data_IF_576043558963
#
_entry.id   IF_576043558963
#
_cell.length_a   1.000
_cell.length_b   1.000
_cell.length_c   1.000
_cell.angle_alpha   90.00
_cell.angle_beta   90.00
_cell.angle_gamma   90.00
#
_symmetry.space_group_name_H-M   'P 1'
#
loop_
_entity.id
_entity.type
_entity.pdbx_description
1 polymer ?
#
# COMPACT_ATOMS: atom_id res chain seq x y z
N UNK A 1 -14.29 -7.25 -16.92
CA UNK A 1 -13.95 -7.28 -18.36
C UNK A 1 -12.62 -8.88 -18.11
N UNK A 2 -12.88 -9.75 -18.32
CA UNK A 2 -11.59 -11.06 -18.65
C UNK A 2 -10.22 -10.43 -18.67
N UNK A 3 -9.07 -10.17 -17.94
CA UNK A 3 -7.60 -9.66 -18.66
C UNK A 3 -7.61 -10.02 -19.55
N UNK A 4 -7.91 -11.16 -20.08
CA UNK A 4 -7.52 -11.96 -21.72
C UNK A 4 -8.51 -10.88 -22.70
N UNK A 5 -9.60 -10.37 -22.86
CA UNK A 5 -10.17 -9.48 -23.17
C UNK A 5 -9.34 -8.23 -23.20
N UNK A 6 -9.12 -7.86 -22.30
CA UNK A 6 -8.06 -6.44 -21.94
C UNK A 6 -7.07 -6.97 -22.46
N UNK A 7 -6.02 -7.76 -22.60
CA UNK A 7 -5.00 -7.71 -23.47
C UNK A 7 -4.91 -7.59 -24.81
N UNK A 8 -5.99 -8.29 -25.25
CA UNK A 8 -6.23 -8.52 -26.90
C UNK A 8 -7.35 -7.48 -27.47
N UNK A 9 -7.60 -6.26 -26.81
CA UNK A 9 -8.00 -5.27 -27.03
C UNK A 9 -6.47 -4.38 -26.84
N UNK A 10 -5.71 -3.71 -25.89
CA UNK A 10 -4.54 -3.21 -26.26
C UNK A 10 -3.83 -3.64 -27.58
N UNK A 11 -3.49 -4.87 -27.63
CA UNK A 11 -2.73 -5.90 -28.49
C UNK A 11 -3.16 -5.07 -30.15
N UNK A 12 -4.69 -4.91 -30.14
CA UNK A 12 -5.26 -5.32 -31.52
C UNK A 12 -5.58 -3.47 -31.77
N UNK A 13 -5.44 -2.35 -30.36
CA UNK A 13 -5.49 -1.15 -31.12
C UNK A 13 -4.16 -0.24 -31.05
N UNK A 14 -2.93 -1.61 -30.99
CA UNK A 14 -1.73 -1.10 -30.90
C UNK A 14 -1.11 -0.36 -29.76
N UNK A 15 -1.50 -0.19 -28.79
CA UNK A 15 -1.51 0.55 -28.20
C UNK A 15 -0.07 0.15 -26.64
N UNK A 16 0.94 0.71 -26.94
CA UNK A 16 2.19 0.74 -26.22
C UNK A 16 2.36 1.13 -24.62
N UNK A 17 3.42 0.79 -23.98
CA UNK A 17 2.97 1.24 -22.63
C UNK A 17 3.65 3.03 -22.57
N UNK A 18 4.29 3.20 -23.76
CA UNK A 18 4.71 4.56 -24.30
C UNK A 18 3.20 5.62 -24.59
N UNK A 19 2.40 4.60 -24.72
CA UNK A 19 0.96 5.74 -25.10
C UNK A 19 0.21 6.09 -24.25
N UNK A 20 0.64 5.77 -23.04
CA UNK A 20 -0.18 5.81 -21.74
C UNK A 20 0.34 7.35 -20.59
N UNK A 21 -0.66 7.88 -20.80
CA UNK A 21 -1.13 8.89 -20.28
C UNK A 21 -0.12 8.31 -18.86
N UNK A 22 1.39 9.30 -18.55
CA UNK A 22 2.00 9.59 -16.92
C UNK A 22 2.31 10.44 -16.99
N UNK A 23 3.06 11.08 -15.28
CA UNK A 23 3.58 12.71 -15.12
C UNK A 23 4.47 13.07 -15.70
N UNK A 24 4.03 14.10 -16.69
CA UNK A 24 5.41 14.91 -17.79
C UNK A 24 6.19 15.84 -17.16
N UNK A 25 6.02 16.77 -15.96
CA UNK A 25 6.83 17.76 -15.56
C UNK A 25 8.55 17.43 -16.32
N UNK A 26 8.90 16.35 -15.72
CA UNK A 26 10.42 15.83 -15.77
C UNK A 26 10.71 15.84 -17.51
N UNK A 27 10.18 16.39 -18.41
CA UNK A 27 10.64 16.30 -19.88
C UNK A 27 10.92 17.35 -20.08
N UNK A 28 10.52 18.83 -19.36
CA UNK A 28 10.65 20.18 -19.93
C UNK A 28 11.09 20.68 -18.91
N UNK A 29 11.10 20.84 -17.50
CA UNK A 29 11.20 21.51 -16.26
C UNK A 29 11.85 20.06 -15.16
N UNK A 30 13.03 21.08 -14.52
CA UNK A 30 14.06 20.13 -14.00
C UNK A 30 13.15 20.05 -12.43
N UNK A 31 11.82 21.29 -12.20
CA UNK A 31 10.88 20.97 -10.86
C UNK A 31 9.75 21.65 -11.39
N UNK A 32 8.85 21.62 -10.53
CA UNK A 32 7.39 22.19 -10.74
C UNK A 32 6.75 23.00 -9.88
N UNK A 33 6.01 23.84 -9.04
CA UNK A 33 5.18 24.41 -8.52
C UNK A 33 4.06 23.62 -8.11
N UNK A 34 4.36 23.40 -6.53
CA UNK A 34 3.17 22.15 -6.29
C UNK A 34 2.44 22.60 -5.20
N UNK A 35 1.24 22.83 -5.30
CA UNK A 35 0.33 24.05 -4.70
C UNK A 35 -0.84 22.85 -3.66
N UNK A 36 -0.57 22.76 -2.40
CA UNK A 36 -1.91 22.20 -1.57
C UNK A 36 -3.19 22.64 -1.93
N UNK A 37 -3.86 21.90 -1.78
CA UNK A 37 -5.62 22.04 -1.69
C UNK A 37 -6.34 21.25 -1.52
N UNK A 38 -7.69 21.62 -0.90
CA UNK A 38 -8.18 20.28 -0.35
C UNK A 38 -9.44 20.07 -1.15
N UNK A 39 -9.92 18.44 -1.55
CA UNK A 39 -10.60 17.89 -2.72
C UNK A 39 -12.33 18.19 -1.82
N UNK A 40 -12.81 17.91 -2.63
CA UNK A 40 -14.93 17.92 -1.80
C UNK A 40 -14.74 17.20 -0.75
N UNK A 41 -14.45 16.30 -0.79
CA UNK A 41 -14.48 15.18 0.36
C UNK A 41 -13.40 15.03 1.55
N UNK A 42 -12.88 16.19 1.22
CA UNK A 42 -12.08 17.20 2.67
C UNK A 42 -10.28 16.49 2.82
N UNK A 43 -10.30 15.64 1.66
CA UNK A 43 -8.81 14.71 1.34
C UNK A 43 -7.64 16.00 0.68
N UNK A 44 -6.53 15.84 1.35
CA UNK A 44 -5.49 16.90 0.74
C UNK A 44 -5.26 16.17 -0.50
N UNK A 45 -4.68 17.33 -1.31
CA UNK A 45 -4.30 17.09 -2.76
C UNK A 45 -3.32 17.95 -2.80
N UNK A 46 -2.33 17.38 -3.59
CA UNK A 46 -1.48 18.68 -4.46
C UNK A 46 -1.35 18.66 -6.07
N UNK A 47 -1.69 19.91 -6.39
CA UNK A 47 -2.06 20.37 -8.02
C UNK A 47 -0.48 20.52 -8.34
N UNK A 48 0.42 20.16 -9.09
CA UNK A 48 1.25 20.43 -10.23
C UNK A 48 0.80 20.97 -10.97
N UNK A 49 2.08 22.49 -11.51
CA UNK A 49 1.73 22.82 -12.10
C UNK A 49 2.06 22.16 -13.73
N UNK A 50 1.53 22.28 -14.76
CA UNK A 50 1.49 21.33 -16.12
C UNK A 50 0.76 19.80 -16.11
N UNK A 51 0.75 19.79 -14.39
CA UNK A 51 -0.04 18.28 -14.73
C UNK A 51 -1.08 17.91 -15.15
N UNK A 52 -2.13 17.01 -15.80
CA UNK A 52 -3.25 16.34 -16.17
C UNK A 52 -3.70 16.26 -14.57
N UNK A 53 -3.52 15.83 -13.71
CA UNK A 53 -4.17 15.61 -12.55
C UNK A 53 -3.80 15.27 -11.22
N UNK A 54 -4.68 16.09 -10.60
CA UNK A 54 -3.95 16.27 -8.99
C UNK A 54 -3.18 15.10 -8.42
N UNK A 55 -1.94 15.09 -7.31
CA UNK A 55 -1.39 13.85 -6.74
C UNK A 55 -2.60 13.61 -5.30
N UNK A 56 -2.86 12.58 -5.62
CA UNK A 56 -3.74 12.50 -4.40
C UNK A 56 -2.51 12.12 -2.91
N UNK A 57 -1.77 13.32 -2.62
CA UNK A 57 -1.05 13.38 -1.43
C UNK A 57 -0.98 14.79 -1.02
N UNK A 58 0.01 14.47 0.37
CA UNK A 58 0.92 15.81 0.50
C UNK A 58 1.67 15.84 1.13
N UNK A 59 2.46 17.10 0.72
CA UNK A 59 3.85 17.06 0.88
C UNK A 59 5.01 16.69 1.71
N UNK A 60 5.71 15.60 2.00
CA UNK A 60 6.58 15.09 2.96
C UNK A 60 7.23 16.08 3.56
N UNK A 61 7.19 17.06 3.42
CA UNK A 61 8.37 17.89 3.94
C UNK A 61 8.38 18.31 5.58
N UNK A 62 7.19 18.24 6.19
CA UNK A 62 7.40 18.53 8.00
C UNK A 62 7.66 16.43 8.70
N UNK A 63 7.81 15.75 7.54
CA UNK A 63 7.56 14.32 7.56
C UNK A 63 9.25 13.58 7.77
N UNK A 64 9.74 14.30 6.56
CA UNK A 64 11.14 13.52 6.22
C UNK A 64 11.90 13.43 7.81
N UNK A 65 11.93 14.58 8.32
CA UNK A 65 12.70 15.01 9.18
C UNK A 65 12.16 15.03 10.47
N UNK A 66 10.96 14.22 11.37
CA UNK A 66 10.50 14.65 12.24
C UNK A 66 10.15 13.09 12.87
N UNK A 67 9.64 13.04 13.95
CA UNK A 67 9.37 11.89 14.79
C UNK A 67 8.60 11.10 14.27
N UNK A 68 7.83 11.29 13.17
CA UNK A 68 7.13 9.79 11.99
C UNK A 68 8.53 9.60 11.14
N UNK A 69 9.58 10.33 11.22
CA UNK A 69 10.56 9.28 10.28
C UNK A 69 11.16 8.49 11.17
N UNK A 70 11.45 8.40 12.35
CA UNK A 70 12.05 7.02 13.39
C UNK A 70 10.97 6.63 12.95
N UNK A 71 9.75 6.90 13.71
CA UNK A 71 8.60 5.57 13.55
C UNK A 71 8.56 4.85 12.29
N UNK A 72 8.48 5.58 11.13
CA UNK A 72 8.54 4.40 10.00
C UNK A 72 9.87 3.75 10.07
N UNK A 73 11.17 3.94 10.65
CA UNK A 73 12.02 3.55 10.07
C UNK A 73 12.10 2.33 11.41
N UNK A 74 11.94 2.50 12.51
CA UNK A 74 11.62 1.50 13.64
C UNK A 74 10.65 0.12 12.85
N UNK A 75 9.73 0.42 12.12
CA UNK A 75 8.21 -0.15 11.89
C UNK A 75 8.98 -1.27 10.79
N UNK A 76 9.87 -0.31 10.10
CA UNK A 76 11.21 -1.45 8.82
C UNK A 76 11.58 -1.77 9.31
N UNK A 77 11.85 -1.37 10.42
CA UNK A 77 13.71 -2.54 10.97
C UNK A 77 13.28 -3.50 11.49
N UNK A 78 12.58 -3.20 12.70
CA UNK A 78 12.29 -3.99 13.94
C UNK A 78 10.76 -5.13 13.91
N UNK A 79 10.19 -4.57 12.55
CA UNK A 79 9.20 -5.51 11.82
C UNK A 79 9.44 -6.28 10.84
N UNK A 80 10.71 -5.67 9.95
CA UNK A 80 10.50 -6.16 8.27
C UNK A 80 11.99 -7.42 8.74
N UNK A 81 13.12 -6.21 8.81
CA UNK A 81 14.57 -6.51 8.45
C UNK A 81 14.84 -7.76 9.40
N UNK A 82 14.87 -7.23 11.16
CA UNK A 82 15.15 -7.83 12.02
C UNK A 82 14.34 -9.64 12.45
N UNK A 83 13.17 -9.52 12.21
CA UNK A 83 12.24 -11.25 12.01
C UNK A 83 12.89 -11.68 10.51
N UNK A 84 13.46 -11.04 9.07
CA UNK A 84 13.60 -11.50 8.14
C UNK A 84 15.17 -12.54 8.59
N UNK A 85 16.08 -11.54 9.27
CA UNK A 85 16.83 -12.13 9.39
C UNK A 85 16.92 -13.65 10.39
N UNK A 86 15.95 -12.77 11.45
CA UNK A 86 15.45 -14.59 12.54
C UNK A 86 15.40 -15.78 12.10
N UNK A 87 14.24 -15.84 10.76
CA UNK A 87 14.08 -16.55 10.14
C UNK A 87 15.10 -17.19 9.02
N UNK A 88 16.23 -16.34 8.51
CA UNK A 88 17.04 -16.51 7.86
C UNK A 88 18.10 -17.93 8.94
N UNK A 89 18.38 -17.32 10.38
CA UNK A 89 18.85 -17.93 11.02
C UNK A 89 18.33 -19.19 12.17
N UNK A 90 16.92 -19.67 11.54
CA UNK A 90 16.24 -20.45 11.31
C UNK A 90 15.71 -20.85 13.30
N UNK A 91 15.45 -19.44 13.42
CA UNK A 91 14.47 -19.17 14.46
C UNK A 91 12.75 -19.89 13.83
N UNK A 92 11.86 -20.03 15.12
CA UNK A 92 10.67 -20.93 14.74
C UNK A 92 9.85 -19.74 14.31
N UNK A 93 9.44 -20.00 13.26
CA UNK A 93 7.84 -19.10 12.91
C UNK A 93 7.25 -18.38 13.98
N UNK A 94 6.87 -19.31 15.39
CA UNK A 94 6.08 -18.93 16.30
C UNK A 94 6.42 -17.99 17.39
N UNK A 95 8.12 -18.08 17.34
CA UNK A 95 8.55 -17.10 18.19
C UNK A 95 8.66 -15.57 17.51
N UNK A 96 8.79 -15.95 16.28
CA UNK A 96 8.98 -15.12 15.16
C UNK A 96 7.57 -13.90 14.97
N UNK A 97 6.49 -14.79 15.28
CA UNK A 97 5.17 -13.88 15.21
C UNK A 97 5.32 -13.43 16.51
N UNK A 98 5.85 -13.85 18.11
CA UNK A 98 5.51 -13.65 19.10
C UNK A 98 6.32 -12.25 19.65
N UNK A 99 7.39 -11.95 19.06
CA UNK A 99 8.73 -11.01 18.89
C UNK A 99 7.88 -10.00 18.22
N UNK A 100 7.51 -10.35 16.99
CA UNK A 100 6.51 -8.78 16.09
C UNK A 100 5.32 -8.07 17.01
N UNK A 101 4.78 -9.09 17.30
CA UNK A 101 3.32 -8.69 18.23
C UNK A 101 3.72 -7.88 19.37
N UNK A 102 5.44 -8.52 20.08
CA UNK A 102 5.71 -7.68 21.40
C UNK A 102 6.43 -6.50 20.74
N UNK A 103 6.92 -6.66 19.78
CA UNK A 103 7.55 -5.02 18.91
C UNK A 103 6.16 -4.21 18.91
N UNK A 104 5.24 -4.50 17.81
CA UNK A 104 4.00 -3.67 17.73
C UNK A 104 3.60 -3.17 18.65
N UNK A 105 3.19 -4.11 19.76
CA UNK A 105 2.29 -3.28 21.05
C UNK A 105 3.03 -2.92 22.05
N UNK A 106 3.96 -2.93 22.02
CA UNK A 106 5.01 -2.36 23.21
C UNK A 106 6.16 -1.20 22.67
N UNK A 107 6.99 -1.35 22.20
CA UNK A 107 8.16 -0.70 21.54
C UNK A 107 7.62 0.38 20.68
N UNK A 108 7.17 0.11 19.58
CA UNK A 108 6.62 0.57 18.26
C UNK A 108 5.32 1.47 19.03
N UNK A 109 4.52 1.02 20.00
CA UNK A 109 3.88 2.02 20.51
C UNK A 109 4.05 3.12 21.50
N UNK A 110 4.95 3.07 21.92
CA UNK A 110 5.73 3.81 22.60
C UNK A 110 6.04 5.25 21.49
N UNK A 111 6.69 5.10 20.44
CA UNK A 111 6.85 5.96 19.69
C UNK A 111 5.89 6.48 18.93
N UNK A 112 5.01 5.35 18.55
CA UNK A 112 3.84 6.04 17.97
C UNK A 112 2.96 7.20 18.63
N UNK A 113 3.04 6.71 20.30
CA UNK A 113 2.20 8.15 21.24
C UNK A 113 2.86 8.87 21.20
N UNK A 114 4.25 9.56 21.33
CA UNK A 114 4.92 10.70 20.98
C UNK A 114 4.48 11.32 19.55
N UNK A 115 4.07 10.71 18.77
CA UNK A 115 4.01 11.25 16.67
C UNK A 115 2.79 11.45 16.60
N UNK A 116 1.49 11.00 17.67
CA UNK A 116 0.33 11.10 17.44
C UNK A 116 -0.85 12.19 16.85
N UNK A 117 0.15 13.17 17.45
CA UNK A 117 -0.68 14.79 16.69
C UNK A 117 0.05 14.71 15.18
N UNK A 118 0.96 14.47 15.10
CA UNK A 118 1.75 14.47 13.61
C UNK A 118 1.46 13.83 13.01
N UNK A 119 0.49 12.47 13.01
CA UNK A 119 0.09 11.75 12.24
C UNK A 119 -1.37 12.44 11.60
N UNK A 120 -1.82 12.54 10.15
CA UNK A 120 -2.87 12.86 9.68
C UNK A 120 -4.53 12.05 10.28
N UNK A 121 -5.15 13.11 10.55
CA UNK A 121 -6.54 12.90 10.82
C UNK A 121 -6.89 12.12 9.63
N UNK A 122 -7.66 10.93 10.37
CA UNK A 122 -8.72 9.90 9.08
C UNK A 122 -9.89 10.94 8.39
N UNK A 123 -10.02 11.93 8.41
CA UNK A 123 -11.01 12.56 7.63
C UNK A 123 -10.32 13.45 6.77
N UNK A 124 -8.64 13.79 6.66
CA UNK A 124 -7.65 14.54 5.53
C UNK A 124 -6.99 13.36 4.97
N UNK A 125 -7.27 12.20 5.14
CA UNK A 125 -6.83 10.92 4.48
C UNK A 125 -6.58 10.64 3.31
N UNK A 126 -6.11 10.45 2.37
CA UNK A 126 -6.77 10.09 0.78
C UNK A 126 -7.87 8.46 1.03
N UNK A 127 -9.19 8.93 0.22
CA UNK A 127 -10.48 8.21 0.44
C UNK A 127 -9.83 6.66 0.35
N UNK A 128 -8.80 5.74 -0.26
CA UNK A 128 -8.03 4.72 0.48
C UNK A 128 -7.59 4.50 0.88
N UNK A 129 -6.77 4.99 1.81
CA UNK A 129 -6.59 4.78 3.48
C UNK A 129 -7.41 5.13 4.17
N UNK A 130 -8.38 5.79 4.30
CA UNK A 130 -9.73 6.21 4.95
C UNK A 130 -10.25 4.74 4.81
N UNK A 131 -10.99 4.36 3.71
CA UNK A 131 -12.02 3.51 3.81
C UNK A 131 -11.07 2.16 4.47
N UNK A 132 -10.00 1.40 4.42
CA UNK A 132 -8.96 0.66 5.70
C UNK A 132 -8.68 1.23 6.58
N UNK A 133 -8.87 2.48 6.80
CA UNK A 133 -9.25 2.75 8.69
C UNK A 133 -10.54 2.72 9.00
N UNK A 134 -11.64 3.03 8.28
CA UNK A 134 -13.02 2.70 8.39
C UNK A 134 -13.52 1.39 8.73
N UNK A 135 -12.99 0.40 7.58
CA UNK A 135 -13.05 -0.62 7.52
C UNK A 135 -12.58 -1.40 8.92
N UNK A 136 -11.06 -1.63 9.17
CA UNK A 136 -10.27 -1.93 10.35
C UNK A 136 -11.58 -1.57 11.53
N UNK A 137 -11.75 -0.26 11.87
CA UNK A 137 -12.57 -0.02 13.24
C UNK A 137 -13.22 -0.28 13.14
N UNK A 138 -14.53 -0.57 12.61
CA UNK A 138 -15.67 -1.96 12.77
C UNK A 138 -15.54 -2.79 12.89
N UNK A 139 -14.14 -3.67 12.27
CA UNK A 139 -14.32 -5.34 13.00
C UNK A 139 -13.51 -5.69 13.75
N UNK A 140 -12.57 -4.61 14.41
CA UNK A 140 -11.27 -5.28 14.85
C UNK A 140 -11.44 -4.40 16.54
N UNK A 141 -10.67 -5.13 17.35
CA UNK A 141 -11.21 -5.32 18.78
C UNK A 141 -10.34 -4.01 18.86
N UNK A 142 -10.48 -2.97 20.10
CA UNK A 142 -9.68 -1.30 20.17
C UNK A 142 -8.27 -1.85 20.34
N UNK A 143 -7.61 -2.91 20.84
CA UNK A 143 -5.98 -3.74 21.32
C UNK A 143 -5.42 -3.72 20.18
N UNK A 144 -6.24 -3.48 18.74
CA UNK A 144 -5.80 -3.53 17.15
C UNK A 144 -5.32 -2.38 16.80
N UNK A 145 -6.31 -1.66 17.67
CA UNK A 145 -6.08 -0.05 16.94
C UNK A 145 -4.46 0.25 16.53
N UNK A 146 -3.39 0.71 17.29
CA UNK A 146 -2.17 1.07 16.96
C UNK A 146 -2.00 0.18 15.39
N UNK A 147 -2.33 -1.46 15.41
CA UNK A 147 -1.79 -1.62 13.98
C UNK A 147 -2.42 -1.03 13.18
N UNK A 148 -3.57 -0.28 13.15
CA UNK A 148 -4.05 0.04 12.38
C UNK A 148 -3.75 1.44 11.85
N UNK A 149 -3.39 2.24 12.52
CA UNK A 149 -3.08 3.54 12.64
C UNK A 149 -1.61 3.48 11.84
N UNK A 150 -0.64 2.41 12.67
CA UNK A 150 0.27 2.40 11.93
C UNK A 150 0.22 2.09 10.41
N UNK A 151 -0.49 1.19 9.80
CA UNK A 151 -0.74 1.02 8.58
C UNK A 151 -1.03 2.06 7.75
N UNK A 152 -2.60 3.00 8.48
CA UNK A 152 -2.64 3.87 7.62
C UNK A 152 -1.82 4.94 7.43
N UNK A 153 -0.94 5.15 8.97
CA UNK A 153 -0.15 6.13 8.59
C UNK A 153 1.12 6.11 7.52
N UNK A 154 1.57 4.73 6.97
CA UNK A 154 2.14 4.00 6.18
C UNK A 154 1.80 4.86 4.99
N UNK A 155 0.46 4.28 4.90
CA UNK A 155 -0.19 4.16 3.46
C UNK A 155 -0.43 5.70 3.07
N UNK A 156 -0.53 6.64 3.85
CA UNK A 156 -0.59 7.88 4.10
C UNK A 156 0.43 8.41 3.28
N UNK A 157 1.57 8.59 4.19
CA UNK A 157 2.96 8.90 4.05
C UNK A 157 3.79 8.29 2.75
N UNK A 158 3.46 7.06 1.99
CA UNK A 158 4.52 6.66 1.46
C UNK A 158 3.35 6.10 0.66
N UNK A 159 3.22 7.41 -0.74
CA UNK A 159 2.54 7.05 -2.19
C UNK A 159 2.91 5.58 -2.57
N UNK A 160 4.06 5.36 -2.59
CA UNK A 160 5.02 4.07 -3.37
C UNK A 160 4.04 2.74 -2.60
N UNK A 161 4.17 2.80 -1.32
CA UNK A 161 3.33 1.73 -0.59
C UNK A 161 1.91 1.69 -0.99
N UNK A 162 1.17 2.89 -0.60
CA UNK A 162 0.22 3.23 -0.91
C UNK A 162 -0.40 2.90 -2.40
N UNK A 163 0.21 2.83 -3.64
CA UNK A 163 0.04 2.89 -5.20
C UNK A 163 -0.19 1.19 -5.15
N UNK A 164 0.93 0.63 -4.54
CA UNK A 164 1.10 -0.72 -4.40
C UNK A 164 0.10 -1.26 -3.84
N UNK A 165 -0.26 -0.90 -2.84
CA UNK A 165 -1.33 -1.77 -2.34
C UNK A 165 -3.23 -1.42 -3.04
N UNK A 166 -2.95 -0.62 -3.31
CA UNK A 166 -4.32 -0.01 -4.74
C UNK A 166 -4.41 -0.98 -5.77
N UNK A 167 -3.00 -1.23 -6.08
CA UNK A 167 -2.68 -1.80 -7.04
C UNK A 167 -2.89 -3.05 -7.25
N UNK A 168 -2.50 -4.00 -6.04
CA UNK A 168 -2.52 -5.25 -5.71
C UNK A 168 -4.99 -5.83 -5.83
N UNK A 169 -5.55 -4.64 -5.21
CA UNK A 169 -6.65 -4.95 -5.50
C UNK A 169 -7.30 -5.67 -6.94
N UNK A 170 -6.31 -5.14 -7.83
CA UNK A 170 -6.74 -6.20 -9.32
C UNK A 170 -6.65 -7.79 -8.85
N UNK A 171 -6.05 -8.17 -8.01
CA UNK A 171 -5.99 -9.70 -7.69
C UNK A 171 -6.18 -10.18 -6.37
N UNK A 172 -6.46 -9.00 -5.34
CA UNK A 172 -6.84 -9.34 -4.16
C UNK A 172 -8.23 -8.85 -3.80
N UNK A 173 -9.36 -8.42 -5.00
CA UNK A 173 -10.74 -7.94 -4.60
C UNK A 173 -11.88 -9.59 -3.89
N UNK A 174 -11.41 -9.43 -2.66
CA UNK A 174 -12.41 -10.41 -2.32
C UNK A 174 -14.06 -10.32 -2.31
N UNK A 175 -14.28 -9.02 -2.40
CA UNK A 175 -15.83 -8.82 -2.84
C UNK A 175 -16.28 -8.36 -4.41
N UNK A 176 -15.31 -8.95 -5.33
CA UNK A 176 -15.56 -9.03 -6.59
C UNK A 176 -16.69 -10.76 -6.77
N UNK A 177 -17.88 -10.66 -7.13
CA UNK A 177 -18.67 -11.91 -7.16
C UNK A 177 -17.86 -13.31 -7.06
N UNK A 178 -16.89 -13.41 -8.10
CA UNK A 178 -16.53 -14.91 -8.36
C UNK A 178 -15.44 -15.34 -7.30
N UNK A 179 -14.88 -13.65 -6.82
CA UNK A 179 -13.47 -14.31 -5.82
C UNK A 179 -14.06 -14.43 -4.12
N UNK A 180 -15.13 -14.36 -3.79
CA UNK A 180 -15.91 -14.66 -2.60
C UNK A 180 -15.81 -16.22 -2.23
N UNK A 181 -15.87 -16.55 -3.32
CA UNK A 181 -15.54 -18.07 -3.13
C UNK A 181 -13.86 -18.33 -2.71
N UNK A 182 -13.34 -17.78 -2.56
CA UNK A 182 -11.90 -17.87 -2.44
C UNK A 182 -11.20 -17.41 -0.79
N UNK A 183 -10.19 -18.04 -0.47
CA UNK A 183 -9.46 -17.72 0.68
C UNK A 183 -8.62 -16.18 0.51
N UNK A 184 -8.66 -15.38 1.21
CA UNK A 184 -8.55 -14.29 1.26
C UNK A 184 -7.13 -14.50 1.12
N UNK A 185 -6.41 -15.13 1.80
CA UNK A 185 -4.97 -15.64 2.24
C UNK A 185 -4.20 -15.48 1.11
N UNK A 186 -4.89 -16.96 0.19
CA UNK A 186 -4.42 -17.20 -0.99
C UNK A 186 -4.46 -16.17 -2.09
N UNK A 187 -5.22 -15.78 -2.18
CA UNK A 187 -5.51 -14.22 -3.25
C UNK A 187 -4.58 -13.12 -3.17
N UNK A 188 -4.21 -12.83 -1.59
CA UNK A 188 -3.15 -12.03 -1.27
C UNK A 188 -1.98 -12.18 -1.28
N UNK A 189 -1.68 -13.73 -0.90
CA UNK A 189 -0.57 -14.47 -1.48
C UNK A 189 -0.21 -14.42 -3.17
N UNK A 190 -0.81 -14.13 -3.83
CA UNK A 190 -0.78 -14.30 -5.38
C UNK A 190 -0.53 -12.77 -5.33
N UNK A 191 -1.71 -11.95 -4.98
CA UNK A 191 -1.07 -10.16 -5.15
C UNK A 191 0.15 -9.93 -5.46
N UNK A 192 0.49 -10.57 -3.56
CA UNK A 192 2.32 -10.24 -3.37
C UNK A 192 3.01 -10.49 -4.01
N UNK A 193 2.65 -11.82 -5.23
CA UNK A 193 3.69 -12.49 -5.87
C UNK A 193 3.54 -11.52 -6.98
N UNK A 194 2.64 -11.31 -7.49
CA UNK A 194 1.98 -10.13 -8.97
C UNK A 194 2.75 -9.22 -8.37
N UNK A 195 2.97 -7.90 -7.16
CA UNK A 195 3.74 -6.99 -7.04
C UNK A 195 5.12 -7.58 -7.05
N UNK A 196 5.82 -8.13 -6.84
CA UNK A 196 7.42 -8.60 -6.78
C UNK A 196 7.24 -8.91 -8.44
N UNK A 197 6.45 -9.27 -9.46
CA UNK A 197 7.01 -9.56 -10.64
C UNK A 197 6.88 -8.11 -11.30
N UNK A 198 5.54 -7.21 -11.33
CA UNK A 198 5.42 -5.58 -11.78
C UNK A 198 6.49 -4.34 -11.07
N UNK A 199 7.23 -5.00 -10.23
CA UNK A 199 8.25 -3.97 -9.92
C UNK A 199 9.47 -4.15 -10.74
N UNK A 200 10.04 -2.74 -11.01
CA UNK A 200 11.49 -2.50 -12.14
C UNK A 200 12.45 -2.73 -11.06
N UNK A 201 12.48 -2.35 -10.11
CA UNK A 201 14.00 -2.17 -9.32
C UNK A 201 14.20 -3.42 -8.47
N UNK A 202 15.75 -3.64 -8.48
CA UNK A 202 16.03 -5.09 -8.12
C UNK A 202 15.87 -5.00 -6.47
N UNK A 203 16.54 -3.90 -5.66
CA UNK A 203 16.18 -3.53 -4.42
C UNK A 203 14.88 -3.84 -3.78
N UNK A 204 14.18 -3.04 -4.86
CA UNK A 204 12.65 -3.22 -4.43
C UNK A 204 11.81 -4.66 -4.68
N UNK A 205 12.40 -5.59 -5.56
CA UNK A 205 11.59 -6.71 -5.33
C UNK A 205 11.96 -7.28 -4.12
N UNK A 206 13.39 -7.71 -3.92
CA UNK A 206 13.73 -8.17 -2.55
C UNK A 206 13.15 -7.43 -1.21
N UNK A 207 12.79 -6.48 -1.20
CA UNK A 207 12.02 -5.90 -0.48
C UNK A 207 10.70 -6.22 -0.05
N UNK A 208 9.70 -6.56 -1.52
CA UNK A 208 8.64 -7.19 -1.51
C UNK A 208 8.58 -8.25 -1.24
N UNK A 209 9.70 -9.26 -1.18
CA UNK A 209 9.70 -10.73 -1.10
C UNK A 209 9.77 -10.44 0.07
N UNK A 210 10.75 -9.89 0.82
CA UNK A 210 10.80 -9.79 1.95
C UNK A 210 9.35 -9.80 3.05
N UNK A 211 9.23 -8.35 2.54
CA UNK A 211 7.41 -8.45 3.33
C UNK A 211 6.60 -9.86 2.75
N UNK A 212 6.82 -9.87 1.75
CA UNK A 212 5.53 -10.72 1.27
C UNK A 212 6.05 -12.15 2.74
N UNK A 213 7.47 -12.62 2.80
CA UNK A 213 7.47 -13.95 3.29
C UNK A 213 6.91 -13.98 4.84
N UNK A 214 7.42 -12.00 5.83
CA UNK A 214 7.02 -11.92 7.24
C UNK A 214 5.45 -11.56 7.05
N UNK A 215 4.66 -11.00 5.86
CA UNK A 215 3.19 -11.12 6.45
C UNK A 215 2.89 -12.29 6.09
N UNK A 216 3.18 -13.16 5.29
CA UNK A 216 2.62 -14.70 5.12
C UNK A 216 2.81 -15.54 6.35
N UNK A 217 4.04 -15.59 7.25
CA UNK A 217 4.08 -15.86 8.46
C UNK A 217 3.31 -15.29 9.59
N UNK A 218 3.21 -14.08 9.29
CA UNK A 218 2.29 -13.68 10.35
C UNK A 218 0.56 -14.25 10.39
N UNK A 219 0.25 -14.40 9.34
CA UNK A 219 -0.98 -14.65 8.96
C UNK A 219 -0.86 -16.72 8.89
N UNK A 220 0.15 -17.02 9.73
CA UNK A 220 0.14 -18.28 10.03
C UNK A 220 -0.79 -18.50 11.54
N UNK A 221 -0.69 -17.72 11.93
CA UNK A 221 -1.38 -16.96 13.30
C UNK A 221 -2.75 -17.07 13.40
N UNK A 222 -3.51 -17.83 13.71
CA UNK A 222 -4.89 -17.97 13.40
C UNK A 222 -5.59 -16.84 13.85
N UNK A 223 -5.69 -16.32 14.93
CA UNK A 223 -6.19 -14.96 15.39
C UNK A 223 -6.10 -13.71 14.29
N UNK A 224 -4.75 -13.52 13.78
CA UNK A 224 -4.22 -12.53 12.89
C UNK A 224 -5.10 -13.12 11.43
N UNK A 225 -5.19 -14.19 11.13
CA UNK A 225 -5.92 -15.04 9.72
C UNK A 225 -7.07 -14.41 10.01
N UNK A 226 -7.78 -14.86 11.08
CA UNK A 226 -9.28 -14.78 11.07
C UNK A 226 -9.28 -12.57 11.15
N UNK A 227 -8.34 -12.28 11.40
CA UNK A 227 -8.75 -10.85 11.94
C UNK A 227 -8.49 -10.09 10.18
N UNK A 228 -7.72 -10.37 9.42
CA UNK A 228 -7.17 -10.44 8.19
C UNK A 228 -8.26 -10.62 7.36
N UNK A 229 -8.97 -12.26 7.06
CA UNK A 229 -10.22 -12.11 6.60
C UNK A 229 -11.23 -11.73 6.80
N UNK A 230 -11.48 -10.85 7.97
CA UNK A 230 -12.62 -10.28 8.58
C UNK A 230 -12.78 -8.60 8.28
N UNK A 231 -11.03 -7.88 8.08
CA UNK A 231 -10.74 -6.78 7.38
C UNK A 231 -11.12 -6.69 5.98
N UNK A 232 -10.83 -7.69 5.51
CA UNK A 232 -10.74 -7.78 3.77
C UNK A 232 -12.07 -8.32 3.23
N UNK A 233 -13.08 -8.43 3.88
CA UNK A 233 -14.45 -8.74 3.76
C UNK A 233 -14.95 -7.19 3.43
N UNK A 234 -14.51 -6.55 4.93
CA UNK A 234 -15.16 -5.34 5.06
C UNK A 234 -14.74 -4.12 3.95
N UNK A 235 -13.93 -3.95 3.88
CA UNK A 235 -13.27 -3.31 3.39
C UNK A 235 -14.04 -3.22 1.75
N UNK A 236 -14.21 -1.86 1.50
CA UNK A 236 -15.17 -1.62 0.34
C UNK A 236 -14.06 -1.07 -0.94
N UNK A 237 -13.09 -2.45 -1.36
CA UNK A 237 -12.05 -2.56 -2.14
C UNK A 237 -12.55 -1.76 -3.66
N UNK A 238 -13.49 -0.95 -4.06
CA UNK A 238 -14.11 0.09 -5.03
C UNK A 238 -13.58 1.75 -4.54
N UNK A 239 -13.16 1.67 -3.23
CA UNK A 239 -12.40 2.55 -3.04
C UNK A 239 -10.92 2.80 -2.94
N UNK A 240 -10.62 1.64 -2.94
CA UNK A 240 -9.01 1.48 -2.60
C UNK A 240 -8.12 1.46 -3.47
N UNK A 241 -9.30 0.73 -4.69
CA UNK A 241 -8.11 0.67 -5.89
C UNK A 241 -7.84 1.01 -6.64
N UNK A 242 -6.80 1.60 -7.21
CA UNK A 242 -5.80 2.65 -8.39
C UNK A 242 -7.49 3.24 -8.88
N UNK A 243 -7.30 5.06 -8.84
CA UNK A 243 -8.04 5.71 -9.44
C UNK A 243 -7.37 6.02 -11.15
N UNK A 244 -7.69 6.45 -12.16
CA UNK A 244 -6.79 6.72 -13.38
C UNK A 244 -5.89 7.98 -13.20
N UNK A 245 -5.97 8.75 -11.80
CA UNK A 245 -5.19 10.07 -11.01
C UNK A 245 -4.09 9.07 -10.46
N UNK A 246 -4.50 8.47 -9.92
CA UNK A 246 -3.29 7.26 -9.28
C UNK A 246 -2.11 6.70 -10.02
N UNK A 247 -3.06 6.13 -11.15
CA UNK A 247 -2.26 5.24 -12.21
C UNK A 247 -1.19 6.30 -13.27
N UNK A 248 -1.62 7.35 -13.75
CA UNK A 248 -1.13 8.17 -13.94
C UNK A 248 -0.12 8.34 -13.44
N UNK A 249 0.16 8.57 -12.30
CA UNK A 249 1.20 9.41 -11.41
C UNK A 249 2.03 8.27 -10.76
N UNK A 250 1.90 7.09 -10.58
CA UNK A 250 1.83 5.86 -10.35
C UNK A 250 3.00 5.44 -11.23
N UNK A 251 2.89 5.57 -13.17
CA UNK A 251 3.49 5.10 -14.02
C UNK A 251 5.11 6.35 -13.66
N UNK A 252 5.08 6.99 -13.28
CA UNK A 252 6.08 7.96 -12.71
C UNK A 252 7.31 7.12 -12.28
N UNK A 253 6.80 6.43 -11.37
CA UNK A 253 7.32 5.52 -10.04
C UNK A 253 7.62 3.87 -11.04
N UNK A 254 8.88 3.38 -10.67
CA UNK A 254 9.77 2.45 -11.12
C UNK A 254 8.62 0.91 -11.59
N UNK A 255 7.47 0.97 -11.92
CA UNK A 255 6.62 -0.04 -11.40
C UNK A 255 6.17 -0.26 -12.63
N UNK A 256 5.55 -1.24 -13.55
CA UNK A 256 4.81 -1.71 -14.08
C UNK A 256 3.45 -1.86 -14.05
N UNK A 257 2.78 -0.46 -13.91
CA UNK A 257 1.18 -0.09 -13.67
C UNK A 257 0.17 -1.31 -14.35
N UNK A 258 0.93 -1.25 -15.76
CA UNK A 258 -0.33 -2.10 -16.42
C UNK A 258 0.21 -3.22 -16.64
N UNK A 259 0.76 -3.96 -16.17
CA UNK A 259 1.38 -5.47 -16.05
C UNK A 259 0.31 -6.29 -17.03
N UNK A 260 -0.61 -6.13 -16.15
CA UNK A 260 -2.29 -6.84 -16.54
C UNK A 260 -2.60 -6.82 -17.99
N UNK A 261 -2.08 -5.51 -18.55
CA UNK A 261 -2.75 -5.28 -19.74
C UNK A 261 -1.55 -5.33 -20.91
N UNK A 262 -0.55 -5.21 -20.76
CA UNK A 262 0.82 -5.62 -21.58
C UNK A 262 1.32 -6.74 -21.52
N UNK A 263 2.61 -7.24 -22.56
CA UNK A 263 3.07 -8.27 -22.68
C UNK A 263 4.52 -7.07 -22.11
N UNK A 264 5.51 -7.34 -21.26
CA UNK A 264 6.22 -6.87 -20.60
C UNK A 264 8.05 -7.93 -20.71
#
# INVERSE_FOLDING_TARGET
MNTFFLRLYYKLIGKSPADMEMVQYWKDKECVMAKLTKAKDGSLIMCLEGEKYPFPTYPRGHLLFGPLSKLKHEIKVQIFNDNWWKLEAGTSKEEVIKDIKSKLFNEILEIAELSKYDMLPPDKMTPSVREIYRAWTKIAPWQTYPLRDYLCFILQEDDGYRMRVQWLVKYFNPNSWYMRWFDPVKLFEKGLKMMEHAEVIGDMKERIRLLRRILLVCLEDKYIRELFIKLCREVDWSKVKLTKADAYHFRGKYFKVDFDLLEY
#
